data_IF_317619287942
#
_entry.id   IF_317619287942
#
_cell.length_a   1.000
_cell.length_b   1.000
_cell.length_c   1.000
_cell.angle_alpha   90.00
_cell.angle_beta   90.00
_cell.angle_gamma   90.00
#
_symmetry.space_group_name_H-M   'P 1'
#
loop_
_entity.id
_entity.type
_entity.pdbx_description
1 polymer ?
#
# COMPACT_ATOMS: atom_id res chain seq x y z
N UNK A 1 -18.00 13.39 42.61
CA UNK A 1 -17.06 14.20 41.39
C UNK A 1 -17.72 15.48 41.20
N UNK A 2 -17.25 16.73 41.76
CA UNK A 2 -17.92 17.73 41.32
C UNK A 2 -18.53 18.38 39.95
N UNK A 3 -19.65 18.59 39.80
CA UNK A 3 -20.09 18.87 38.46
C UNK A 3 -19.39 20.18 37.94
N UNK A 4 -18.92 20.42 36.70
CA UNK A 4 -18.76 21.53 36.10
C UNK A 4 -19.40 22.50 36.68
N UNK A 5 -20.63 22.56 36.95
CA UNK A 5 -21.25 23.64 37.48
C UNK A 5 -21.31 24.62 38.44
N UNK A 6 -20.82 23.08 39.94
CA UNK A 6 -20.33 23.78 40.81
C UNK A 6 -18.96 24.86 41.20
N UNK A 7 -18.09 24.17 40.12
CA UNK A 7 -16.62 25.09 39.78
C UNK A 7 -17.03 26.39 39.34
N UNK A 8 -18.01 26.65 38.61
CA UNK A 8 -18.72 27.72 38.33
C UNK A 8 -19.52 28.46 39.16
N UNK A 9 -19.86 28.16 39.96
CA UNK A 9 -20.71 29.10 41.37
C UNK A 9 -19.70 30.26 42.13
N UNK A 10 -18.31 28.91 42.20
CA UNK A 10 -17.46 29.89 42.88
C UNK A 10 -15.82 30.44 42.20
N UNK A 11 -16.57 31.06 41.21
CA UNK A 11 -15.56 31.59 40.25
C UNK A 11 -16.28 33.12 40.78
N UNK A 12 -15.62 33.45 41.56
CA UNK A 12 -15.38 34.77 41.98
C UNK A 12 -16.21 35.72 42.01
N UNK A 13 -16.66 35.73 43.39
CA UNK A 13 -17.12 37.58 43.71
C UNK A 13 -16.79 38.74 43.03
N UNK A 14 -17.33 39.93 42.50
CA UNK A 14 -16.97 40.98 41.83
C UNK A 14 -15.96 41.63 42.65
N UNK A 15 -16.48 41.75 43.79
CA UNK A 15 -15.70 41.81 44.86
C UNK A 15 -14.14 42.01 44.57
N UNK A 16 -13.47 40.55 43.79
CA UNK A 16 -12.00 40.18 43.74
C UNK A 16 -12.02 40.68 42.38
N UNK A 17 -12.28 41.00 42.12
CA UNK A 17 -11.96 41.55 40.31
C UNK A 17 -10.95 42.28 40.24
N UNK A 18 -9.59 42.36 39.48
CA UNK A 18 -8.41 43.28 39.61
C UNK A 18 -9.00 44.13 39.01
N UNK A 19 -8.06 45.66 39.11
CA UNK A 19 -8.78 47.19 38.58
C UNK A 19 -8.79 47.12 37.23
N UNK A 20 -7.90 45.86 36.39
CA UNK A 20 -8.00 45.89 35.26
C UNK A 20 -8.56 45.44 34.48
N UNK A 21 -10.09 44.31 34.87
CA UNK A 21 -11.15 44.02 34.04
C UNK A 21 -12.37 44.82 34.46
N UNK A 22 -12.46 44.96 33.35
CA UNK A 22 -14.01 46.11 33.73
C UNK A 22 -15.32 45.10 33.96
N UNK A 23 -15.98 45.26 34.86
CA UNK A 23 -17.09 44.49 35.70
C UNK A 23 -18.00 44.52 34.73
N UNK A 24 -18.30 45.40 34.16
CA UNK A 24 -19.50 44.93 33.25
C UNK A 24 -19.23 43.48 32.07
N UNK A 25 -17.58 43.96 31.28
CA UNK A 25 -17.14 42.90 29.95
C UNK A 25 -17.30 41.91 31.12
N UNK A 26 -16.67 41.84 32.73
CA UNK A 26 -16.60 40.20 32.92
C UNK A 26 -18.43 39.83 33.02
N UNK A 27 -19.03 40.77 33.98
CA UNK A 27 -20.61 40.00 33.68
C UNK A 27 -21.09 39.36 32.53
N UNK A 28 -20.78 40.34 31.61
CA UNK A 28 -21.27 40.10 30.04
C UNK A 28 -20.69 38.34 29.99
N UNK A 29 -19.35 38.23 30.01
CA UNK A 29 -18.78 37.01 29.45
C UNK A 29 -19.24 36.00 30.62
N UNK A 30 -19.44 35.63 31.74
CA UNK A 30 -19.62 34.63 32.78
C UNK A 30 -21.31 34.47 32.27
N UNK A 31 -22.30 35.34 32.10
CA UNK A 31 -23.45 34.67 31.36
C UNK A 31 -23.49 34.29 30.39
N UNK A 32 -22.51 34.97 29.15
CA UNK A 32 -22.67 34.11 27.94
C UNK A 32 -21.85 32.58 28.57
N UNK A 33 -21.15 32.92 28.66
CA UNK A 33 -20.69 30.69 29.26
C UNK A 33 -21.56 29.90 29.76
N UNK A 34 -22.32 30.55 31.04
CA UNK A 34 -23.57 29.90 31.46
C UNK A 34 -24.45 29.60 30.57
N UNK A 35 -25.00 30.57 29.58
CA UNK A 35 -25.91 30.51 28.70
C UNK A 35 -25.68 29.09 27.89
N UNK A 36 -26.94 28.85 27.24
CA UNK A 36 -27.31 27.14 26.56
C UNK A 36 -26.25 27.31 25.86
N UNK A 37 -25.92 28.43 24.59
CA UNK A 37 -24.77 28.92 23.48
C UNK A 37 -23.32 28.63 24.01
N UNK A 38 -23.46 29.00 25.03
CA UNK A 38 -22.14 28.58 25.72
C UNK A 38 -21.24 27.23 25.90
N UNK A 39 -22.19 26.67 26.77
CA UNK A 39 -22.52 25.40 27.09
C UNK A 39 -22.76 24.46 26.02
N UNK A 40 -23.44 24.46 25.07
CA UNK A 40 -23.58 23.73 23.58
C UNK A 40 -22.15 23.68 23.25
N UNK A 41 -21.31 24.75 23.16
CA UNK A 41 -19.76 25.06 22.50
C UNK A 41 -18.72 24.23 23.22
N UNK A 42 -19.06 24.33 24.57
CA UNK A 42 -18.05 23.62 25.23
C UNK A 42 -17.79 22.40 25.46
N UNK A 43 -19.36 21.76 25.54
CA UNK A 43 -19.36 20.59 25.09
C UNK A 43 -19.32 19.64 24.05
N UNK A 44 -19.33 21.03 22.79
CA UNK A 44 -18.81 20.40 21.42
C UNK A 44 -17.22 20.63 21.01
N UNK A 45 -16.70 21.31 21.58
CA UNK A 45 -15.07 21.94 21.63
C UNK A 45 -14.28 20.84 22.04
N UNK A 46 -15.04 20.20 23.67
CA UNK A 46 -13.95 19.32 24.13
C UNK A 46 -13.74 18.04 23.64
N UNK A 47 -14.84 17.15 22.91
CA UNK A 47 -14.12 15.85 22.27
C UNK A 47 -13.44 16.52 20.80
N UNK A 48 -13.87 17.85 20.30
CA UNK A 48 -13.15 18.23 19.07
C UNK A 48 -11.40 18.24 19.48
N UNK A 49 -11.09 18.62 20.82
CA UNK A 49 -10.12 19.23 21.32
C UNK A 49 -9.37 17.58 21.32
N UNK A 50 -10.00 17.04 22.05
CA UNK A 50 -9.20 15.40 22.10
C UNK A 50 -9.27 15.00 21.16
N UNK A 51 -9.72 14.80 19.87
CA UNK A 51 -9.18 14.15 18.16
C UNK A 51 -7.86 15.51 17.82
N UNK A 52 -7.44 16.42 18.64
CA UNK A 52 -6.24 17.14 17.80
C UNK A 52 -5.12 16.29 18.27
N UNK A 53 -4.69 15.67 17.38
CA UNK A 53 -3.07 14.71 17.41
C UNK A 53 -2.34 15.49 17.35
N UNK A 54 -1.76 16.21 16.36
CA UNK A 54 -1.05 16.93 15.89
C UNK A 54 -0.56 18.59 16.58
N UNK A 55 -0.25 18.72 17.55
CA UNK A 55 0.13 20.49 18.38
C UNK A 55 1.52 20.79 17.52
N UNK A 56 1.34 22.23 17.80
CA UNK A 56 2.26 23.07 16.92
C UNK A 56 3.15 23.88 18.25
N UNK A 57 4.52 24.06 18.79
CA UNK A 57 5.29 24.93 19.09
C UNK A 57 5.39 26.81 19.04
N UNK A 58 4.69 27.45 17.79
CA UNK A 58 5.08 28.37 17.56
C UNK A 58 4.04 29.62 18.12
N UNK A 59 3.23 29.22 19.23
CA UNK A 59 2.05 30.21 20.35
C UNK A 59 1.41 30.84 19.23
N UNK A 60 0.99 32.29 19.22
CA UNK A 60 0.87 33.08 18.56
C UNK A 60 1.47 33.71 16.88
N UNK A 61 2.76 33.01 16.97
CA UNK A 61 2.99 33.68 15.86
C UNK A 61 2.91 32.46 14.52
N UNK A 62 2.07 32.94 13.63
CA UNK A 62 1.19 32.25 12.26
C UNK A 62 2.53 31.41 11.61
N UNK A 63 1.87 30.26 11.01
CA UNK A 63 2.95 29.86 10.07
C UNK A 63 3.41 30.42 9.08
N UNK A 64 2.90 31.48 8.12
CA UNK A 64 2.88 32.72 7.22
C UNK A 64 4.65 32.80 7.80
N UNK A 65 4.40 33.55 9.06
CA UNK A 65 5.71 34.37 9.70
C UNK A 65 6.65 33.74 10.05
N UNK A 66 6.18 32.12 10.60
CA UNK A 66 7.36 31.30 10.47
C UNK A 66 8.37 30.80 9.05
N UNK A 67 7.18 30.54 8.01
CA UNK A 67 7.74 30.43 6.66
C UNK A 67 9.16 31.65 6.08
N UNK A 68 8.89 32.79 6.33
CA UNK A 68 9.03 34.06 6.08
C UNK A 68 10.09 33.85 6.34
N UNK A 69 10.57 34.28 8.17
CA UNK A 69 12.12 33.99 8.70
C UNK A 69 12.57 32.99 8.00
N UNK A 70 11.99 32.11 8.02
CA UNK A 70 12.96 30.82 7.63
C UNK A 70 13.78 31.11 6.19
N UNK A 71 12.79 31.79 4.91
CA UNK A 71 13.39 32.18 3.70
C UNK A 71 14.49 33.48 3.98
N UNK A 72 14.21 33.91 5.20
CA UNK A 72 15.28 34.92 5.28
C UNK A 72 16.25 34.42 6.23
N UNK A 73 15.94 33.57 6.56
CA UNK A 73 17.17 32.88 7.61
C UNK A 73 18.33 32.11 6.76
N UNK A 74 17.76 31.52 5.53
CA UNK A 74 17.96 30.41 4.54
C UNK A 74 18.82 31.03 3.19
N UNK A 75 18.38 32.27 3.20
CA UNK A 75 18.21 33.01 1.99
C UNK A 75 17.91 32.15 0.40
N UNK A 76 16.94 31.32 0.86
CA UNK A 76 16.26 30.23 0.21
C UNK A 76 14.93 30.14 0.12
N UNK A 77 14.40 29.39 -0.52
CA UNK A 77 12.35 29.09 -0.43
C UNK A 77 12.67 27.77 -0.33
N UNK A 78 11.68 27.81 1.17
CA UNK A 78 11.35 27.38 2.08
C UNK A 78 10.27 25.81 1.84
N UNK A 79 9.95 24.50 2.24
CA UNK A 79 9.37 23.67 2.08
C UNK A 79 8.25 24.02 2.61
N UNK A 80 7.21 23.62 2.72
CA UNK A 80 6.05 22.97 3.52
C UNK A 80 6.36 21.70 4.70
N UNK A 81 7.18 21.30 4.13
CA UNK A 81 7.70 20.12 5.31
C UNK A 81 8.73 20.68 6.30
N UNK A 82 9.35 21.70 5.63
CA UNK A 82 10.55 22.78 6.21
C UNK A 82 9.78 23.24 7.38
N UNK A 83 8.82 23.99 7.12
CA UNK A 83 7.79 24.48 7.67
C UNK A 83 7.26 23.94 8.96
N UNK A 84 6.84 22.63 8.33
CA UNK A 84 6.31 21.60 9.71
C UNK A 84 7.33 21.24 10.74
N UNK A 85 8.54 21.23 10.31
CA UNK A 85 10.12 20.95 11.12
C UNK A 85 10.12 21.83 12.44
N UNK A 86 10.09 22.88 11.85
CA UNK A 86 10.30 24.20 12.27
C UNK A 86 9.32 24.46 13.45
N UNK A 87 8.09 24.14 12.98
CA UNK A 87 6.51 24.33 14.15
C UNK A 87 6.41 23.51 14.70
N UNK A 88 7.14 21.97 14.82
CA UNK A 88 6.06 20.74 15.55
C UNK A 88 7.48 20.43 16.40
N UNK A 89 8.74 21.09 16.12
CA UNK A 89 9.63 20.57 16.87
C UNK A 89 9.67 21.56 18.52
N UNK A 90 10.29 21.31 19.86
CA UNK A 90 10.47 21.86 20.66
C UNK A 90 12.01 22.40 20.77
N UNK A 91 12.11 22.81 22.05
CA UNK A 91 13.27 23.87 21.86
C UNK A 91 14.63 22.90 22.34
N UNK A 92 14.65 21.71 22.79
CA UNK A 92 15.20 20.83 22.80
C UNK A 92 15.32 19.73 21.40
N UNK A 93 15.14 20.28 20.49
CA UNK A 93 15.01 19.56 18.95
C UNK A 93 14.05 18.03 18.85
N UNK A 94 13.53 18.22 19.93
CA UNK A 94 12.59 16.81 19.83
C UNK A 94 11.76 16.80 19.58
N UNK A 95 10.44 16.03 19.03
CA UNK A 95 9.05 16.63 18.57
C UNK A 95 7.99 16.83 19.77
N UNK A 96 7.06 17.55 19.51
CA UNK A 96 5.92 18.09 20.13
C UNK A 96 5.27 17.15 20.76
N UNK A 97 4.90 16.27 19.77
CA UNK A 97 4.09 14.75 20.61
C UNK A 97 4.37 13.62 19.81
N UNK A 98 3.88 12.72 19.76
CA UNK A 98 4.42 10.99 18.81
C UNK A 98 4.03 11.52 17.89
N UNK A 99 3.22 11.49 17.58
CA UNK A 99 2.44 11.55 16.03
C UNK A 99 2.95 12.59 15.08
N UNK A 100 3.27 13.92 15.53
CA UNK A 100 4.45 14.95 14.87
C UNK A 100 5.76 13.95 14.23
N UNK A 101 6.71 13.46 15.81
CA UNK A 101 7.73 12.61 15.24
C UNK A 101 7.24 11.68 14.16
N UNK A 102 7.06 10.99 14.23
CA UNK A 102 6.17 9.88 12.80
C UNK A 102 5.94 10.76 11.73
N UNK A 103 5.38 11.86 11.45
CA UNK A 103 4.93 12.25 10.36
C UNK A 103 6.42 13.02 10.23
N UNK A 104 7.60 13.60 10.53
CA UNK A 104 8.36 13.96 10.79
C UNK A 104 9.94 13.32 10.29
N UNK A 105 9.66 11.84 10.68
CA UNK A 105 10.31 11.07 10.07
C UNK A 105 9.78 10.39 8.67
N UNK A 106 8.65 10.00 8.46
CA UNK A 106 7.86 9.91 6.87
C UNK A 106 8.44 10.82 5.88
N UNK A 107 8.09 12.32 6.47
CA UNK A 107 8.61 13.30 5.50
C UNK A 107 10.33 13.30 5.28
N UNK A 108 10.92 12.60 5.68
CA UNK A 108 11.92 12.39 6.01
C UNK A 108 12.89 11.44 5.19
N UNK A 109 11.86 10.70 4.86
CA UNK A 109 11.94 9.36 3.76
C UNK A 109 11.46 9.77 2.72
N UNK A 110 10.36 10.56 2.67
CA UNK A 110 10.02 10.95 1.62
C UNK A 110 11.33 11.90 0.21
N UNK A 111 11.76 12.89 1.09
CA UNK A 111 13.15 13.59 0.69
C UNK A 111 14.03 13.05 0.41
N UNK A 112 14.30 11.72 1.00
CA UNK A 112 15.57 10.90 1.14
C UNK A 112 15.55 10.17 -0.53
N UNK A 113 14.14 9.39 -0.65
CA UNK A 113 13.79 8.84 -1.71
C UNK A 113 13.93 9.80 -2.84
N UNK A 114 13.53 10.67 -2.92
CA UNK A 114 13.43 12.19 -4.10
C UNK A 114 14.73 12.47 -4.45
N UNK A 115 15.96 12.68 -3.90
CA UNK A 115 17.12 12.80 -3.88
C UNK A 115 17.99 11.56 -4.87
N UNK A 116 17.56 10.35 -4.80
CA UNK A 116 17.72 9.68 -6.02
C UNK A 116 17.44 9.56 -6.85
N UNK A 117 16.21 10.28 -7.32
CA UNK A 117 15.70 10.39 -8.21
C UNK A 117 15.58 11.54 -8.91
N UNK A 118 16.81 12.18 -9.89
CA UNK A 118 16.89 12.93 -10.33
C UNK A 118 15.88 13.64 -11.07
N UNK A 119 15.07 14.18 -10.65
CA UNK A 119 13.73 14.81 -10.53
C UNK A 119 14.36 16.70 -10.18
N UNK A 120 14.57 17.52 -11.12
CA UNK A 120 14.84 18.87 -11.15
C UNK A 120 13.14 19.51 -11.03
N UNK A 121 12.55 19.50 -10.36
CA UNK A 121 10.93 19.73 -9.78
C UNK A 121 10.16 19.22 -9.06
N UNK A 122 10.63 19.57 -7.80
CA UNK A 122 9.59 19.63 -6.64
C UNK A 122 8.91 20.68 -6.61
N UNK A 123 7.83 21.12 -7.82
CA UNK A 123 6.98 22.06 -7.71
C UNK A 123 6.55 22.32 -6.07
N UNK A 124 6.25 23.17 -5.40
CA UNK A 124 5.45 23.53 -4.23
C UNK A 124 3.98 23.61 -5.39
N UNK A 125 3.20 22.66 -4.32
CA UNK A 125 2.15 22.19 -4.97
C UNK A 125 1.41 21.02 -4.86
N UNK A 126 0.67 20.08 -5.41
CA UNK A 126 -0.25 19.45 -4.93
C UNK A 126 0.28 17.94 -4.75
N UNK A 127 1.68 17.56 -5.18
CA UNK A 127 2.42 16.45 -4.76
C UNK A 127 3.77 17.21 -4.24
N UNK A 128 3.84 17.93 -3.53
CA UNK A 128 4.67 18.37 -2.44
C UNK A 128 4.99 16.90 -1.07
N UNK A 129 6.35 16.74 -0.97
CA UNK A 129 6.33 16.23 0.34
C UNK A 129 5.75 15.82 1.51
N UNK A 130 5.04 17.07 1.54
CA UNK A 130 3.79 17.63 2.80
C UNK A 130 2.50 16.92 2.42
N UNK A 131 2.21 16.97 1.11
CA UNK A 131 0.68 16.40 0.85
C UNK A 131 0.82 14.82 0.64
N UNK A 132 2.13 14.34 0.22
CA UNK A 132 1.85 13.00 0.61
C UNK A 132 2.11 12.63 1.50
N UNK A 133 2.67 12.69 2.60
CA UNK A 133 2.37 12.37 4.01
C UNK A 133 1.36 12.40 4.54
N UNK A 134 0.58 13.99 4.39
CA UNK A 134 -0.76 14.93 5.32
C UNK A 134 -2.06 14.43 4.54
N UNK A 135 -1.74 13.24 3.41
CA UNK A 135 -2.76 13.64 2.28
C UNK A 135 -3.00 14.72 1.82
N UNK A 136 -3.36 14.67 0.54
CA UNK A 136 -4.26 15.42 -0.53
C UNK A 136 -5.17 16.68 -0.08
N UNK A 137 -4.60 17.69 0.13
CA UNK A 137 -5.35 18.81 0.64
C UNK A 137 -6.97 19.01 0.00
N UNK A 138 -7.83 19.45 0.70
CA UNK A 138 -9.01 19.44 0.60
C UNK A 138 -9.80 21.07 -0.15
N UNK A 139 -11.17 20.90 -0.66
CA UNK A 139 -11.24 22.21 -0.74
C UNK A 139 -11.05 23.19 0.28
N UNK A 140 -10.66 24.58 -0.24
CA UNK A 140 -11.08 25.72 0.69
C UNK A 140 -9.77 26.10 1.21
N UNK A 141 -8.90 25.35 1.95
CA UNK A 141 -7.23 25.84 2.53
C UNK A 141 -6.61 25.35 2.24
N UNK A 142 -5.36 25.72 1.79
CA UNK A 142 -3.99 24.68 1.63
C UNK A 142 -3.33 24.62 3.01
N UNK A 143 -3.27 23.81 4.21
CA UNK A 143 -2.37 23.50 5.11
C UNK A 143 -1.03 24.07 5.19
N UNK A 144 -0.43 24.48 6.15
CA UNK A 144 1.02 24.98 6.33
C UNK A 144 1.60 26.24 5.67
N UNK A 145 0.83 27.06 4.58
CA UNK A 145 1.49 28.08 3.85
C UNK A 145 0.93 29.31 4.87
N UNK A 146 -0.01 29.34 5.35
CA UNK A 146 -0.65 30.52 6.48
C UNK A 146 -1.35 31.29 5.06
N UNK A 147 -2.08 32.18 5.50
CA UNK A 147 -2.85 33.19 5.21
C UNK A 147 -4.39 32.68 4.41
N UNK A 148 -4.09 31.49 4.30
CA UNK A 148 -5.38 30.93 3.30
C UNK A 148 -5.71 30.52 2.08
N UNK A 149 -4.68 30.36 1.10
CA UNK A 149 -4.22 29.90 0.32
C UNK A 149 -5.41 28.97 -0.35
N UNK A 150 -6.27 29.14 -0.83
CA UNK A 150 -6.87 28.19 -1.73
C UNK A 150 -6.53 27.44 -2.66
N UNK A 151 -6.49 25.77 -2.60
CA UNK A 151 -5.98 24.79 -3.56
C UNK A 151 -5.98 25.56 -5.15
N UNK A 152 -7.09 25.75 -5.28
CA UNK A 152 -7.10 26.01 -6.67
C UNK A 152 -6.67 27.36 -7.04
N UNK A 153 -6.06 28.10 -6.31
CA UNK A 153 -4.73 29.59 -6.52
C UNK A 153 -3.26 29.26 -6.04
N UNK A 154 -3.39 27.65 -5.72
CA UNK A 154 -2.10 27.25 -5.75
C UNK A 154 -1.73 25.87 -6.45
N UNK A 155 -2.57 25.44 -7.39
CA UNK A 155 -2.33 24.62 -8.11
C UNK A 155 -1.81 25.10 -9.79
N UNK A 156 -1.51 26.30 -9.46
CA UNK A 156 -1.06 26.99 -11.02
C UNK A 156 -2.45 26.68 -11.73
N UNK A 157 -2.74 27.13 -13.18
CA UNK A 157 -4.01 26.89 -14.32
C UNK A 157 -4.07 24.88 -13.78
N UNK A 158 -5.75 25.33 -13.80
CA UNK A 158 -5.83 23.51 -14.10
C UNK A 158 -6.07 23.10 -15.20
N UNK A 159 -5.73 21.48 -15.34
CA UNK A 159 -5.56 21.44 -16.65
C UNK A 159 -7.04 21.04 -16.74
N UNK A 160 -7.11 21.13 -18.10
CA UNK A 160 -8.80 21.44 -18.98
C UNK A 160 -9.11 20.25 -18.64
N UNK A 161 -10.70 20.10 -18.45
CA UNK A 161 -11.08 18.51 -18.21
C UNK A 161 -10.60 18.05 -19.56
N UNK A 162 -10.42 18.73 -20.87
CA UNK A 162 -10.14 18.19 -22.29
C UNK A 162 -8.36 17.55 -22.21
N UNK A 163 -7.92 17.78 -21.49
CA UNK A 163 -6.48 17.59 -21.05
C UNK A 163 -6.23 16.09 -20.17
N UNK A 164 -7.06 16.48 -19.11
CA UNK A 164 -7.76 14.93 -18.19
C UNK A 164 -8.07 13.77 -19.05
N UNK A 165 -9.02 14.03 -20.24
CA UNK A 165 -9.90 13.46 -20.57
C UNK A 165 -8.21 12.25 -21.78
N UNK A 166 -7.38 13.42 -22.08
CA UNK A 166 -6.63 13.16 -23.37
C UNK A 166 -5.22 12.21 -22.45
N UNK A 167 -5.12 12.55 -21.01
CA UNK A 167 -3.90 12.01 -20.45
C UNK A 167 -4.96 10.44 -20.05
N UNK A 168 -5.57 10.53 -19.53
CA UNK A 168 -6.64 9.23 -19.02
C UNK A 168 -6.71 8.23 -20.38
N UNK A 169 -6.83 8.93 -21.71
CA UNK A 169 -7.04 8.10 -22.51
C UNK A 169 -5.58 7.48 -23.40
N UNK A 170 -4.47 8.02 -22.97
CA UNK A 170 -3.39 7.87 -23.35
C UNK A 170 -2.99 6.77 -22.61
N UNK A 171 -2.92 7.10 -21.06
CA UNK A 171 -2.53 6.09 -20.38
C UNK A 171 -3.31 4.71 -20.26
N UNK A 172 -4.75 4.92 -20.79
CA UNK A 172 -5.55 3.15 -21.48
C UNK A 172 -5.21 3.12 -22.18
N UNK A 173 -4.38 3.59 -23.39
CA UNK A 173 -3.48 2.84 -24.71
C UNK A 173 -2.64 2.47 -24.39
N UNK A 174 -1.46 2.92 -23.23
CA UNK A 174 -0.49 2.42 -23.10
C UNK A 174 -0.69 1.06 -22.45
N UNK A 175 -1.57 1.15 -21.59
CA UNK A 175 -2.10 -0.06 -20.61
C UNK A 175 -2.88 -1.92 -21.33
N UNK A 176 -3.09 -1.15 -22.47
CA UNK A 176 -3.91 -1.77 -23.15
C UNK A 176 -2.74 -2.42 -24.42
N UNK A 177 -1.63 -1.53 -24.98
CA UNK A 177 -0.64 -1.87 -25.74
C UNK A 177 0.41 -2.83 -25.10
N UNK A 178 0.78 -2.51 -23.34
CA UNK A 178 1.36 -3.58 -22.48
C UNK A 178 0.58 -4.79 -22.68
N UNK A 179 -0.98 -4.67 -22.44
CA UNK A 179 -1.83 -6.28 -22.12
C UNK A 179 -1.50 -7.07 -23.61
N UNK A 180 -1.70 -6.56 -24.47
CA UNK A 180 -1.39 -7.16 -25.87
C UNK A 180 -0.29 -7.57 -26.23
N UNK A 181 0.87 -7.10 -25.88
CA UNK A 181 2.53 -7.44 -25.66
C UNK A 181 2.86 -8.64 -24.50
N UNK A 182 2.05 -8.46 -23.33
CA UNK A 182 2.23 -9.52 -22.39
C UNK A 182 1.44 -11.03 -23.24
N UNK A 183 0.02 -10.43 -23.72
CA UNK A 183 -0.39 -11.89 -24.52
C UNK A 183 0.36 -12.55 -25.23
N UNK A 184 0.95 -11.42 -26.05
CA UNK A 184 1.87 -12.00 -27.52
C UNK A 184 2.92 -12.98 -26.75
N UNK A 185 3.67 -12.45 -25.72
CA UNK A 185 5.07 -13.39 -25.15
C UNK A 185 4.28 -14.74 -24.32
N UNK A 186 3.20 -14.40 -23.80
CA UNK A 186 1.94 -15.76 -23.19
C UNK A 186 1.78 -17.15 -24.14
N UNK A 187 1.61 -16.30 -25.43
CA UNK A 187 1.27 -16.96 -26.91
C UNK A 187 2.24 -17.98 -26.83
N UNK A 188 3.44 -16.77 -27.49
CA UNK A 188 4.49 -17.37 -28.25
C UNK A 188 5.31 -18.38 -27.10
N UNK A 189 5.04 -18.42 -25.09
CA UNK A 189 5.55 -19.17 -24.51
C UNK A 189 5.22 -20.35 -24.92
N UNK A 190 3.27 -20.46 -24.68
CA UNK A 190 3.19 -21.81 -24.97
C UNK A 190 3.28 -22.27 -26.29
N UNK A 191 3.47 -22.31 -27.59
CA UNK A 191 3.95 -22.76 -28.56
C UNK A 191 4.99 -22.90 -28.46
N UNK A 192 5.92 -22.78 -28.11
CA UNK A 192 7.53 -23.29 -27.62
C UNK A 192 7.33 -24.27 -26.82
N UNK A 193 6.66 -24.12 -25.28
CA UNK A 193 6.12 -25.48 -24.80
C UNK A 193 5.80 -26.54 -25.15
N UNK A 194 4.78 -26.15 -26.17
CA UNK A 194 4.16 -27.63 -26.87
C UNK A 194 4.97 -28.22 -27.85
N UNK A 195 6.08 -27.28 -28.45
CA UNK A 195 6.78 -27.76 -29.36
C UNK A 195 7.93 -28.67 -28.48
N UNK A 196 8.32 -28.12 -27.13
CA UNK A 196 9.39 -28.92 -26.09
C UNK A 196 8.27 -30.19 -25.72
N UNK A 197 7.36 -30.13 -25.37
CA UNK A 197 6.35 -31.69 -25.23
C UNK A 197 6.53 -32.59 -26.30
N UNK A 198 6.40 -32.07 -27.45
CA UNK A 198 6.23 -33.19 -28.85
C UNK A 198 7.64 -34.08 -29.14
N UNK A 199 8.99 -32.91 -28.70
CA UNK A 199 10.10 -33.35 -28.19
C UNK A 199 10.21 -34.19 -27.41
N UNK A 200 9.84 -34.17 -26.56
CA UNK A 200 9.67 -35.37 -25.61
C UNK A 200 9.84 -36.28 -25.43
N UNK A 201 7.62 -36.45 -26.30
CA UNK A 201 7.47 -37.20 -26.53
C UNK A 201 8.05 -38.71 -27.39
N UNK A 202 8.72 -37.63 -29.04
CA UNK A 202 9.33 -38.57 -30.12
C UNK A 202 10.56 -38.93 -28.94
N UNK A 203 10.95 -38.23 -27.88
CA UNK A 203 12.16 -39.28 -27.62
C UNK A 203 11.92 -40.55 -26.92
N UNK A 204 10.71 -40.55 -26.08
CA UNK A 204 10.28 -41.44 -25.18
C UNK A 204 9.96 -42.82 -26.32
N UNK A 205 9.08 -42.42 -27.20
CA UNK A 205 8.70 -43.27 -28.44
C UNK A 205 10.12 -43.55 -29.17
N UNK A 206 11.07 -43.18 -29.24
CA UNK A 206 12.20 -43.77 -30.26
C UNK A 206 12.88 -44.24 -29.12
N UNK A 207 13.32 -44.42 -27.74
CA UNK A 207 13.48 -45.05 -26.71
C UNK A 207 12.74 -46.49 -26.49
N UNK A 208 11.56 -46.45 -26.38
CA UNK A 208 10.70 -47.30 -26.03
C UNK A 208 10.49 -48.53 -27.30
N UNK A 209 10.32 -47.74 -28.56
CA UNK A 209 11.12 -48.79 -30.16
C UNK A 209 11.98 -49.23 -29.97
N UNK A 210 13.39 -48.89 -29.70
CA UNK A 210 14.56 -49.16 -29.60
C UNK A 210 14.71 -50.01 -28.58
N UNK A 211 14.31 -50.20 -27.49
CA UNK A 211 14.34 -50.82 -26.39
C UNK A 211 13.08 -52.60 -26.70
N UNK A 212 11.95 -52.00 -27.42
CA UNK A 212 11.26 -53.11 -28.47
C UNK A 212 12.06 -54.10 -29.49
N UNK A 213 12.72 -53.21 -30.02
CA UNK A 213 13.34 -54.07 -31.21
C UNK A 213 14.92 -54.69 -30.51
N UNK A 214 15.32 -54.20 -29.39
CA UNK A 214 16.52 -54.78 -28.82
C UNK A 214 15.59 -56.39 -28.07
N UNK A 215 14.51 -56.26 -27.35
CA UNK A 215 14.48 -57.98 -26.65
C UNK A 215 13.62 -58.38 -27.87
N UNK A 216 12.88 -57.73 -28.85
CA UNK A 216 12.65 -58.96 -30.26
C UNK A 216 13.97 -59.20 -30.76
N UNK A 217 15.13 -58.84 -31.33
CA UNK A 217 16.67 -59.66 -31.54
C UNK A 217 16.93 -60.28 -30.66
N UNK A 218 16.85 -60.20 -29.82
CA UNK A 218 17.50 -61.21 -28.56
C UNK A 218 16.91 -62.33 -28.79
N UNK A 219 15.33 -62.56 -28.71
CA UNK A 219 14.28 -63.64 -29.20
C UNK A 219 14.83 -64.08 -31.01
N UNK A 220 14.90 -63.41 -31.59
CA UNK A 220 15.69 -64.01 -32.84
C UNK A 220 16.69 -64.35 -33.28
N UNK A 221 17.71 -64.38 -32.54
CA UNK A 221 19.10 -65.51 -32.28
C UNK A 221 19.20 -66.86 -31.66
N UNK A 222 17.97 -66.90 -31.18
CA UNK A 222 17.69 -68.18 -31.05
C UNK A 222 16.80 -69.10 -31.85
N UNK A 223 17.63 -69.94 -32.97
CA UNK A 223 17.47 -71.04 -34.01
C UNK A 223 18.42 -71.51 -34.75
N UNK A 224 18.56 -72.28 -35.05
CA UNK A 224 18.42 -73.82 -34.06
C UNK A 224 19.79 -74.70 -34.32
N UNK A 225 20.17 -75.27 -33.28
CA UNK A 225 21.63 -76.20 -33.66
C UNK A 225 21.30 -77.03 -32.61
N UNK A 226 20.79 -77.70 -32.38
CA UNK A 226 21.73 -79.42 -31.68
C UNK A 226 20.42 -80.76 -31.63
N UNK A 227 21.47 -81.66 -32.67
CA UNK A 227 20.73 -82.68 -33.22
C UNK A 227 20.80 -83.63 -31.14
N UNK A 228 19.64 -83.75 -31.11
CA UNK A 228 19.62 -85.17 -30.44
C UNK A 228 20.15 -85.76 -29.43
N UNK A 229 19.88 -86.21 -28.32
CA UNK A 229 19.94 -86.62 -26.99
C UNK A 229 18.78 -86.46 -26.00
N UNK A 230 18.13 -86.93 -25.15
CA UNK A 230 17.59 -88.81 -24.82
C UNK A 230 16.16 -88.97 -24.41
N UNK A 231 15.68 -89.71 -24.89
CA UNK A 231 14.31 -90.32 -24.32
C UNK A 231 14.29 -90.22 -23.04
N UNK A 232 12.69 -90.10 -22.47
CA UNK A 232 12.30 -90.35 -21.15
C UNK A 232 12.19 -89.48 -20.00
N UNK A 233 11.17 -88.97 -19.74
CA UNK A 233 9.94 -89.76 -19.16
C UNK A 233 8.62 -88.81 -18.69
N UNK A 234 7.67 -89.31 -18.97
CA UNK A 234 5.91 -88.93 -17.96
C UNK A 234 6.17 -88.16 -17.55
N UNK A 235 4.51 -86.98 -17.53
CA UNK A 235 3.39 -87.70 -17.59
C UNK A 235 2.32 -86.32 -17.18
N UNK A 236 1.56 -85.89 -17.81
CA UNK A 236 0.04 -85.78 -16.68
C UNK A 236 -0.29 -84.67 -15.52
N UNK A 237 -0.77 -83.40 -15.79
CA UNK A 237 -1.85 -83.10 -15.88
C UNK A 237 -1.94 -81.63 -15.17
N UNK A 238 -2.58 -80.85 -15.82
CA UNK A 238 -3.58 -79.95 -15.75
C UNK A 238 -4.03 -79.00 -15.68
N UNK A 239 -4.98 -78.63 -16.56
CA UNK A 239 -6.05 -77.16 -17.01
C UNK A 239 -5.50 -75.88 -16.30
N UNK A 240 -5.69 -74.30 -16.46
CA UNK A 240 -6.86 -74.35 -17.92
C UNK A 240 -7.24 -72.61 -17.85
N UNK A 241 -7.20 -71.86 -18.27
CA UNK A 241 -8.01 -70.27 -18.61
C UNK A 241 -8.19 -69.69 -17.92
N UNK A 242 -8.49 -68.33 -17.86
CA UNK A 242 -8.86 -67.28 -19.34
C UNK A 242 -9.79 -66.04 -18.97
N UNK A 243 -9.38 -65.05 -19.29
CA UNK A 243 -10.29 -63.99 -19.32
C UNK A 243 -10.03 -62.74 -18.09
N UNK A 244 -9.90 -61.74 -18.01
CA UNK A 244 -10.83 -60.38 -19.09
C UNK A 244 -9.90 -58.90 -18.72
N UNK A 245 -9.99 -58.02 -19.65
CA UNK A 245 -10.20 -56.60 -19.67
C UNK A 245 -9.85 -55.67 -18.42
N UNK A 246 -8.94 -55.10 -18.34
CA UNK A 246 -9.46 -53.57 -19.01
C UNK A 246 -10.73 -53.00 -18.31
N UNK A 247 -10.17 -50.95 -17.62
CA UNK A 247 -11.23 -50.23 -18.52
C UNK A 247 -11.61 -49.62 -17.10
N UNK A 248 -10.83 -48.32 -16.92
CA UNK A 248 -11.82 -46.80 -16.07
C UNK A 248 -12.12 -46.67 -14.99
N UNK A 249 -11.97 -45.96 -13.76
CA UNK A 249 -12.11 -44.04 -14.33
C UNK A 249 -11.02 -43.55 -13.50
N UNK A 250 -10.60 -42.06 -13.46
CA UNK A 250 -10.07 -41.13 -13.12
C UNK A 250 -11.57 -41.01 -11.99
N UNK A 251 -11.29 -40.19 -10.45
CA UNK A 251 -11.25 -38.95 -9.98
C UNK A 251 -11.04 -38.31 -8.84
N UNK A 252 -10.51 -37.19 -9.06
CA UNK A 252 -10.66 -36.68 -7.41
C UNK A 252 -9.66 -36.92 -6.45
N UNK A 253 -8.82 -35.81 -6.43
CA UNK A 253 -8.87 -34.75 -5.46
C UNK A 253 -8.52 -35.04 -3.82
N UNK A 254 -7.79 -34.81 -3.74
CA UNK A 254 -7.16 -33.30 -2.68
C UNK A 254 -7.54 -34.04 -1.31
N UNK A 255 -5.97 -34.36 -0.58
CA UNK A 255 -6.28 -34.20 1.09
C UNK A 255 -6.35 -34.62 2.09
N UNK A 256 -5.65 -35.88 2.95
CA UNK A 256 -5.01 -35.05 3.65
C UNK A 256 -4.37 -36.16 4.63
N UNK A 257 -3.06 -36.40 4.79
CA UNK A 257 -2.57 -36.44 6.23
C UNK A 257 -3.37 -37.58 7.10
N UNK A 258 -2.11 -38.85 7.00
CA UNK A 258 -1.19 -39.20 8.14
C UNK A 258 -1.24 -40.61 8.23
N UNK A 259 -0.16 -40.42 8.10
CA UNK A 259 1.02 -42.07 9.14
C UNK A 259 2.33 -41.74 8.72
N UNK A 260 3.04 -41.09 9.68
CA UNK A 260 4.55 -41.28 10.47
C UNK A 260 4.11 -41.75 11.69
N UNK A 261 4.00 -42.99 12.33
CA UNK A 261 3.97 -43.17 13.72
C UNK A 261 5.12 -43.63 13.57
#
# INVERSE_FOLDING_TARGET
METYQEKIQDALSIEQLESRVDAHQWRNLVQFWRSEKGTARSTTNKPNRSKQTINHTTGAKSFARVREELKIERETDVSRAEVFYATHKRKDGTPVDPRSGSLMEEMQNCMSQEEDTQNEGSEQGHDDVYARVMGQERCGRVRGLGLGPTPSRFRGPRQSHEDALRAANEGKRAAEEHSQKLEEQIASMRERMDVMEAQLLNRQDRCESSQLRRHSSAHAFQSPFYHQFSSNIESRVFLGLHLDNILVVFSCHIQCLHCHH
#
